data_IF_544980418730
#
_entry.id   IF_544980418730
#
_cell.length_a   1.000
_cell.length_b   1.000
_cell.length_c   1.000
_cell.angle_alpha   90.00
_cell.angle_beta   90.00
_cell.angle_gamma   90.00
#
_symmetry.space_group_name_H-M   'P 1'
#
loop_
_entity.id
_entity.type
_entity.pdbx_description
1 polymer ?
#
# COMPACT_ATOMS: atom_id res chain seq x y z
N UNK A 1 -70.21 15.32 32.87
CA UNK A 1 -70.81 16.58 33.45
C UNK A 1 -70.74 15.88 35.44
N UNK A 2 -69.79 16.42 35.98
CA UNK A 2 -69.93 17.94 36.77
C UNK A 2 -70.56 17.69 37.69
N UNK A 3 -70.75 18.02 38.86
CA UNK A 3 -71.41 18.29 39.91
C UNK A 3 -70.18 18.98 41.36
N UNK A 4 -70.79 19.58 41.75
CA UNK A 4 -69.61 20.31 42.90
C UNK A 4 -69.66 19.90 44.35
N UNK A 5 -68.82 20.42 45.33
CA UNK A 5 -68.46 19.77 46.44
C UNK A 5 -69.07 20.55 48.06
N UNK A 6 -68.13 20.12 49.03
CA UNK A 6 -68.42 20.72 50.20
C UNK A 6 -68.43 19.25 51.26
N UNK A 7 -68.20 18.82 52.55
CA UNK A 7 -67.51 20.01 53.16
C UNK A 7 -66.86 18.82 54.48
N UNK A 8 -66.41 19.03 55.58
CA UNK A 8 -65.84 19.79 56.31
C UNK A 8 -64.33 19.95 56.77
N UNK A 9 -63.75 21.10 57.63
CA UNK A 9 -62.47 21.46 58.68
C UNK A 9 -63.63 20.87 59.99
N UNK A 10 -62.56 21.11 61.23
CA UNK A 10 -62.44 21.69 61.77
C UNK A 10 -60.92 21.37 62.61
N UNK A 11 -59.94 22.51 62.77
CA UNK A 11 -58.90 23.10 64.06
C UNK A 11 -58.46 21.65 65.16
N UNK A 12 -57.08 21.78 65.49
CA UNK A 12 -56.84 22.32 66.76
C UNK A 12 -55.28 22.01 67.32
N UNK A 13 -54.50 23.18 67.63
CA UNK A 13 -52.96 22.37 67.85
C UNK A 13 -51.88 23.15 67.69
N UNK A 14 -51.46 24.43 67.76
CA UNK A 14 -50.84 24.86 68.72
C UNK A 14 -49.23 24.04 68.47
N UNK A 15 -48.60 25.13 67.86
CA UNK A 15 -47.28 26.27 68.16
C UNK A 15 -46.54 25.75 68.71
N UNK A 16 -45.10 25.22 68.38
CA UNK A 16 -43.97 25.48 69.17
C UNK A 16 -43.03 25.88 67.84
N UNK A 17 -42.44 26.88 67.69
CA UNK A 17 -40.97 27.34 67.31
C UNK A 17 -40.27 27.88 68.08
N UNK A 18 -38.57 27.69 67.58
CA UNK A 18 -37.41 28.58 68.28
C UNK A 18 -36.45 28.49 66.56
N UNK A 19 -36.02 29.88 66.63
CA UNK A 19 -35.08 29.88 65.30
C UNK A 19 -33.84 29.36 65.61
N UNK A 20 -33.47 28.90 64.77
CA UNK A 20 -32.22 28.25 64.84
C UNK A 20 -31.16 29.16 63.55
N UNK A 21 -30.03 29.44 64.21
CA UNK A 21 -28.83 30.52 63.42
C UNK A 21 -28.73 29.54 62.23
N UNK A 22 -28.09 30.71 60.97
CA UNK A 22 -27.49 30.45 59.84
C UNK A 22 -26.56 30.27 60.46
N UNK A 23 -25.54 28.79 59.69
CA UNK A 23 -24.28 28.48 59.33
C UNK A 23 -23.99 27.75 57.75
N UNK A 24 -23.00 28.03 57.30
CA UNK A 24 -22.92 27.85 56.06
C UNK A 24 -21.86 26.48 56.32
N UNK A 25 -22.18 25.54 55.16
CA UNK A 25 -20.83 24.14 55.22
C UNK A 25 -20.59 24.47 53.48
N UNK A 26 -19.10 24.20 53.59
CA UNK A 26 -18.47 24.45 52.62
C UNK A 26 -19.02 23.28 51.74
N UNK A 27 -19.03 23.37 50.15
CA UNK A 27 -19.47 22.11 49.15
C UNK A 27 -17.91 22.11 48.77
N UNK A 28 -17.42 20.89 49.39
CA UNK A 28 -16.10 20.39 48.25
C UNK A 28 -16.62 20.02 46.95
N UNK A 29 -15.93 20.85 46.34
CA UNK A 29 -16.40 20.61 44.59
C UNK A 29 -15.22 19.41 44.16
N UNK A 30 -15.39 18.39 44.19
CA UNK A 30 -14.82 16.99 43.28
C UNK A 30 -14.11 17.35 42.14
N UNK A 31 -13.21 17.89 41.65
CA UNK A 31 -12.77 18.18 40.31
C UNK A 31 -12.32 16.54 39.70
N UNK A 32 -13.35 16.11 38.81
CA UNK A 32 -13.13 14.49 38.35
C UNK A 32 -12.11 15.07 37.35
N UNK A 33 -11.05 14.50 37.33
CA UNK A 33 -10.29 15.11 36.02
C UNK A 33 -10.20 13.59 35.02
N UNK A 34 -10.93 14.09 33.74
CA UNK A 34 -11.33 13.39 32.68
C UNK A 34 -10.13 13.26 32.15
N UNK A 35 -9.35 12.17 32.91
CA UNK A 35 -7.72 11.48 31.83
C UNK A 35 -8.99 10.95 30.25
N UNK A 36 -8.70 11.91 29.65
CA UNK A 36 -8.52 11.02 28.24
C UNK A 36 -7.07 10.25 27.97
N UNK A 37 -7.68 9.01 27.75
CA UNK A 37 -7.05 7.82 27.08
C UNK A 37 -6.64 7.91 26.00
N UNK A 38 -5.25 8.70 25.64
CA UNK A 38 -4.73 8.75 24.36
C UNK A 38 -4.50 7.65 23.98
N UNK A 39 -5.47 6.89 23.16
CA UNK A 39 -5.39 5.83 22.28
C UNK A 39 -4.32 5.83 21.26
N UNK A 40 -2.93 5.00 21.45
CA UNK A 40 -1.77 5.29 20.71
C UNK A 40 -2.25 4.43 19.37
N UNK A 41 -2.82 5.56 18.48
CA UNK A 41 -3.37 4.76 16.77
C UNK A 41 -2.18 3.26 16.89
N UNK A 42 -2.40 2.18 16.40
CA UNK A 42 -2.08 1.38 15.86
C UNK A 42 -0.51 1.66 14.75
N UNK A 43 -0.07 1.98 14.78
CA UNK A 43 1.62 2.08 13.91
C UNK A 43 1.24 0.51 12.72
N UNK A 44 0.13 1.41 11.89
CA UNK A 44 -0.44 0.16 10.26
C UNK A 44 0.59 1.03 9.65
N UNK A 45 1.69 0.01 9.76
CA UNK A 45 2.38 0.40 8.53
C UNK A 45 2.20 0.09 7.53
N UNK A 46 2.53 0.65 6.56
CA UNK A 46 1.91 0.94 4.94
C UNK A 46 1.56 -0.58 4.42
N UNK A 47 0.56 -0.68 3.49
CA UNK A 47 0.29 -1.99 3.02
C UNK A 47 1.29 -2.48 2.43
N UNK A 48 0.83 -3.91 2.64
CA UNK A 48 2.14 -4.78 2.01
C UNK A 48 1.98 -5.83 0.73
N UNK A 49 2.41 -6.05 0.07
CA UNK A 49 2.16 -6.91 -1.09
C UNK A 49 3.32 -7.86 -0.83
N UNK A 50 2.99 -9.38 -0.85
CA UNK A 50 3.63 -10.33 -0.64
C UNK A 50 3.76 -11.07 -2.23
N UNK A 51 4.45 -11.12 -3.08
CA UNK A 51 4.03 -11.87 -4.15
C UNK A 51 4.29 -13.43 -3.88
N UNK A 52 3.54 -13.98 -5.26
CA UNK A 52 3.86 -15.09 -5.55
C UNK A 52 5.38 -15.93 -5.08
N UNK A 53 5.54 -16.93 -4.78
CA UNK A 53 7.04 -17.88 -4.74
C UNK A 53 7.62 -18.22 -6.13
N UNK A 54 8.53 -17.21 -6.16
CA UNK A 54 9.30 -17.18 -7.46
C UNK A 54 9.53 -18.98 -8.30
N UNK A 55 9.61 -19.81 -7.41
CA UNK A 55 9.52 -21.28 -7.87
C UNK A 55 8.31 -21.43 -8.39
N UNK A 56 6.89 -20.67 -8.43
CA UNK A 56 6.08 -21.23 -8.66
C UNK A 56 5.97 -20.27 -10.44
N UNK A 57 5.96 -19.09 -10.33
CA UNK A 57 6.41 -18.29 -11.17
C UNK A 57 7.45 -18.68 -12.45
N UNK A 58 9.00 -19.30 -11.93
CA UNK A 58 9.69 -19.64 -12.60
C UNK A 58 9.10 -20.88 -13.66
N UNK A 59 8.00 -21.53 -13.13
CA UNK A 59 7.03 -23.10 -13.66
C UNK A 59 6.18 -22.35 -14.69
N UNK A 60 5.78 -21.03 -14.56
CA UNK A 60 4.62 -20.42 -15.40
C UNK A 60 5.67 -20.25 -16.68
N UNK A 61 4.67 -20.31 -17.61
CA UNK A 61 4.40 -20.07 -19.49
C UNK A 61 5.10 -18.54 -19.17
N UNK A 62 5.90 -18.28 -20.07
CA UNK A 62 6.52 -16.34 -20.15
C UNK A 62 5.59 -15.63 -20.12
N UNK A 63 4.69 -16.03 -21.22
CA UNK A 63 3.52 -14.68 -21.63
C UNK A 63 2.47 -14.86 -20.45
N UNK A 64 2.41 -15.96 -19.72
CA UNK A 64 1.56 -15.44 -18.38
C UNK A 64 1.58 -15.11 -17.43
N UNK A 65 3.54 -14.83 -17.30
CA UNK A 65 4.24 -14.19 -15.94
C UNK A 65 3.97 -12.63 -15.50
N UNK A 66 3.61 -12.04 -16.58
CA UNK A 66 3.72 -10.48 -16.20
C UNK A 66 1.93 -10.43 -15.71
N UNK A 67 1.38 -10.81 -16.56
CA UNK A 67 -0.32 -11.11 -16.38
C UNK A 67 -0.50 -11.46 -14.99
N UNK A 68 -0.24 -13.12 -14.26
CA UNK A 68 0.23 -13.25 -12.97
C UNK A 68 0.33 -12.67 -12.17
N UNK A 69 1.11 -11.78 -12.18
CA UNK A 69 2.27 -10.64 -11.27
C UNK A 69 0.97 -9.31 -11.17
N UNK A 70 1.11 -9.09 -12.46
CA UNK A 70 0.07 -7.75 -12.53
C UNK A 70 -1.51 -7.62 -11.30
N UNK A 71 -1.71 -9.56 -11.81
CA UNK A 71 -3.23 -9.22 -10.85
C UNK A 71 -2.78 -10.39 -9.32
N UNK A 72 -1.99 -10.67 -9.22
CA UNK A 72 -1.52 -10.96 -7.68
C UNK A 72 -1.26 -9.47 -6.90
N UNK A 73 -0.65 -8.84 -7.36
CA UNK A 73 -0.41 -6.87 -7.23
C UNK A 73 -2.04 -6.25 -7.11
N UNK A 74 -2.59 -6.27 -8.30
CA UNK A 74 -4.15 -5.77 -7.78
C UNK A 74 -4.78 -6.15 -6.82
N UNK A 75 -4.98 -7.91 -6.78
CA UNK A 75 -5.65 -8.05 -5.65
C UNK A 75 -5.47 -8.01 -4.04
N UNK A 76 -4.09 -7.17 -4.26
CA UNK A 76 -3.21 -6.94 -2.76
C UNK A 76 -3.55 -5.98 -2.24
N UNK A 77 -3.57 -5.84 -0.49
CA UNK A 77 -3.78 -4.94 0.42
C UNK A 77 -2.64 -3.60 0.00
N UNK A 78 -1.99 -3.95 -1.09
CA UNK A 78 -0.86 -2.54 -1.39
C UNK A 78 -1.65 -1.83 -2.89
N UNK A 79 -2.21 -3.12 -3.80
CA UNK A 79 -2.90 -2.69 -5.04
C UNK A 79 -4.23 -2.09 -4.49
N UNK A 80 -4.84 -2.26 -4.01
CA UNK A 80 -6.20 -1.70 -3.11
C UNK A 80 -5.50 -0.41 -2.57
N UNK A 81 -4.94 0.01 -2.02
CA UNK A 81 -4.85 1.19 -1.15
C UNK A 81 -4.29 1.85 -2.31
N UNK A 82 -3.66 1.52 -3.26
CA UNK A 82 -2.57 2.66 -4.07
C UNK A 82 -3.84 2.83 -5.17
N UNK A 83 -5.07 2.20 -5.45
CA UNK A 83 -6.24 2.28 -5.90
C UNK A 83 -7.03 3.08 -5.05
N UNK A 84 -7.08 3.53 -4.09
CA UNK A 84 -7.69 4.06 -3.12
C UNK A 84 -7.30 5.14 -2.99
N UNK A 85 -5.84 5.54 -3.08
CA UNK A 85 -5.36 6.92 -2.94
C UNK A 85 -5.35 7.60 -4.51
N UNK A 86 -5.54 7.11 -5.37
CA UNK A 86 -5.34 7.39 -6.70
C UNK A 86 -6.92 7.74 -7.06
N UNK A 87 -8.04 7.28 -6.35
CA UNK A 87 -9.09 7.81 -6.52
C UNK A 87 -9.55 9.44 -5.78
N UNK A 88 -8.87 8.85 -4.53
CA UNK A 88 -9.21 10.30 -3.50
C UNK A 88 -8.20 11.40 -4.05
N UNK A 89 -7.21 11.32 -5.05
CA UNK A 89 -6.48 11.79 -5.84
C UNK A 89 -7.10 12.62 -6.96
N UNK A 90 -7.83 11.73 -7.58
CA UNK A 90 -9.03 12.39 -8.64
C UNK A 90 -10.14 13.17 -8.58
N UNK A 91 -10.59 12.86 -6.89
CA UNK A 91 -11.56 13.59 -6.45
C UNK A 91 -10.86 14.92 -6.08
N UNK A 92 -9.73 15.25 -5.63
CA UNK A 92 -8.77 16.23 -4.66
C UNK A 92 -8.44 17.02 -6.12
N UNK A 93 -7.95 16.68 -6.84
CA UNK A 93 -7.68 17.13 -8.50
C UNK A 93 -9.16 18.09 -8.93
N UNK A 94 -10.03 17.47 -8.94
CA UNK A 94 -11.31 17.82 -9.47
C UNK A 94 -12.30 19.77 -8.40
N UNK A 95 -11.92 18.62 -7.06
CA UNK A 95 -11.83 19.94 -6.20
C UNK A 95 -11.06 21.52 -5.93
N UNK A 96 -9.59 21.07 -6.51
CA UNK A 96 -8.47 22.04 -6.41
C UNK A 96 -9.01 22.89 -7.98
N UNK A 97 -9.76 22.46 -8.91
CA UNK A 97 -9.98 23.24 -10.18
C UNK A 97 -11.50 24.23 -9.86
N UNK A 98 -12.13 23.32 -9.45
CA UNK A 98 -13.74 24.37 -8.74
C UNK A 98 -13.34 25.86 -8.05
N UNK A 99 -12.08 25.16 -6.52
CA UNK A 99 -11.85 25.98 -5.73
C UNK A 99 -10.92 27.27 -6.72
N UNK A 100 -10.09 27.42 -7.59
CA UNK A 100 -9.09 27.74 -8.44
C UNK A 100 -10.17 28.58 -9.79
N UNK A 101 -11.38 28.19 -9.83
CA UNK A 101 -12.49 28.86 -10.35
C UNK A 101 -13.12 29.71 -9.23
N UNK A 102 -13.36 29.48 -8.08
CA UNK A 102 -14.05 30.73 -7.56
C UNK A 102 -13.33 31.47 -6.78
N UNK A 103 -12.12 31.46 -6.66
CA UNK A 103 -11.19 32.40 -6.48
C UNK A 103 -10.95 33.65 -7.26
N UNK A 104 -11.76 33.35 -8.70
CA UNK A 104 -11.27 34.32 -9.63
C UNK A 104 -12.75 34.95 -9.57
N UNK A 105 -13.80 34.96 -9.78
CA UNK A 105 -15.15 34.66 -9.67
C UNK A 105 -15.26 35.63 -8.20
N UNK A 106 -14.83 35.28 -7.10
CA UNK A 106 -15.14 35.94 -5.60
C UNK A 106 -14.01 37.56 -5.61
N UNK A 107 -14.26 38.13 -4.98
CA UNK A 107 -13.82 39.39 -4.12
C UNK A 107 -13.81 39.42 -3.04
N UNK A 108 -12.91 40.80 -2.13
CA UNK A 108 -12.56 40.95 -1.24
C UNK A 108 -12.55 39.51 -0.09
N UNK A 109 -13.29 40.05 1.29
CA UNK A 109 -12.92 38.75 2.12
C UNK A 109 -13.37 37.25 1.45
N UNK A 110 -14.38 37.07 0.99
CA UNK A 110 -14.80 35.62 0.62
C UNK A 110 -13.75 35.37 -0.48
N UNK A 111 -12.85 36.11 -1.54
CA UNK A 111 -11.69 35.58 -2.30
C UNK A 111 -10.64 35.38 -1.18
N UNK A 112 -10.56 35.80 0.00
CA UNK A 112 -9.13 35.71 0.65
C UNK A 112 -9.45 34.17 1.76
N UNK A 113 -11.20 33.73 2.34
CA UNK A 113 -11.46 32.51 2.35
C UNK A 113 -11.26 31.56 1.52
N UNK A 114 -11.63 31.86 0.36
CA UNK A 114 -11.48 30.95 -0.79
C UNK A 114 -9.86 30.67 -1.17
N UNK A 115 -9.31 31.61 -1.03
CA UNK A 115 -7.80 31.05 -1.06
C UNK A 115 -7.37 30.40 0.17
N UNK A 116 -8.02 30.65 1.16
CA UNK A 116 -7.21 29.92 2.16
C UNK A 116 -7.89 28.33 2.21
N UNK A 117 -9.17 28.04 1.52
CA UNK A 117 -9.71 26.58 1.40
C UNK A 117 -8.96 26.05 0.08
N UNK A 118 -8.47 26.54 -0.56
CA UNK A 118 -7.35 26.17 -1.86
C UNK A 118 -6.35 26.08 -1.07
N UNK A 119 -5.44 27.26 -0.35
CA UNK A 119 -4.57 26.47 -0.04
C UNK A 119 -3.97 25.14 1.17
N UNK A 120 -5.50 24.70 1.63
CA UNK A 120 -5.61 23.92 2.18
C UNK A 120 -6.29 22.30 1.70
N UNK A 121 -6.78 22.59 0.68
CA UNK A 121 -6.94 21.68 -0.17
C UNK A 121 -4.83 21.02 -1.07
N UNK A 122 -4.71 22.18 -1.64
CA UNK A 122 -3.39 21.80 -2.50
C UNK A 122 -2.58 21.34 -1.42
N UNK A 123 -2.38 21.44 -0.13
CA UNK A 123 -1.57 20.53 0.71
C UNK A 123 -2.45 19.13 1.42
N UNK A 124 -3.73 19.23 1.27
CA UNK A 124 -4.13 17.94 1.19
C UNK A 124 -3.67 16.94 -0.06
N UNK A 125 -3.99 17.27 -1.24
CA UNK A 125 -4.15 16.82 -2.19
C UNK A 125 -2.33 16.39 -2.37
N UNK A 126 -1.08 17.10 -2.03
CA UNK A 126 -0.27 16.68 -2.09
C UNK A 126 0.48 15.51 -1.09
N UNK A 127 -0.46 15.76 0.18
CA UNK A 127 -0.01 14.51 1.28
C UNK A 127 -1.07 13.44 0.51
N UNK A 128 -1.69 13.71 -0.13
CA UNK A 128 -2.31 12.19 -0.81
C UNK A 128 -1.34 11.52 -2.13
N UNK A 129 -1.10 12.65 -2.67
CA UNK A 129 0.03 11.93 -3.88
C UNK A 129 1.50 11.91 -3.08
N UNK A 130 1.88 12.51 -1.97
CA UNK A 130 3.12 11.53 -0.85
C UNK A 130 3.14 10.28 -0.93
N UNK A 131 1.66 10.41 -0.21
CA UNK A 131 1.65 8.50 0.31
C UNK A 131 1.31 7.62 -1.06
N UNK A 132 0.79 7.73 -2.36
CA UNK A 132 0.64 6.90 -3.18
C UNK A 132 1.86 6.78 -3.95
N UNK A 133 3.22 7.56 -3.95
CA UNK A 133 4.14 7.69 -4.53
C UNK A 133 5.09 6.77 -3.85
N UNK A 134 5.08 6.81 -2.37
CA UNK A 134 5.56 5.99 -1.35
C UNK A 134 5.23 4.36 -1.56
N UNK A 135 3.93 4.39 -1.89
CA UNK A 135 3.43 3.15 -1.77
C UNK A 135 3.86 2.19 -3.33
N UNK A 136 3.62 3.51 -4.05
CA UNK A 136 4.32 2.85 -5.77
C UNK A 136 5.53 2.84 -5.47
N UNK A 137 6.62 3.29 -5.21
CA UNK A 137 8.10 3.08 -4.47
C UNK A 137 8.40 1.45 -3.86
N UNK A 138 7.38 1.41 -3.16
CA UNK A 138 7.32 0.09 -2.05
C UNK A 138 6.94 -0.71 -3.09
N UNK A 139 5.72 -0.91 -4.33
CA UNK A 139 5.35 -2.11 -5.05
C UNK A 139 6.80 -1.99 -5.82
N UNK A 140 6.81 -0.87 -6.95
CA UNK A 140 7.84 -1.36 -7.61
C UNK A 140 9.44 -2.20 -7.48
N UNK A 141 9.75 -1.48 -6.22
CA UNK A 141 11.16 -2.32 -5.38
C UNK A 141 10.66 -3.84 -4.91
N UNK A 142 9.58 -4.05 -4.57
CA UNK A 142 9.19 -5.66 -4.52
C UNK A 142 9.02 -6.18 -5.83
N UNK A 143 8.53 -5.85 -7.28
CA UNK A 143 8.51 -6.52 -8.43
C UNK A 143 10.00 -6.01 -8.80
N UNK A 144 10.80 -5.75 -8.68
CA UNK A 144 12.35 -5.74 -9.01
C UNK A 144 12.99 -6.90 -8.29
N UNK A 145 12.71 -6.66 -6.85
CA UNK A 145 12.90 -7.88 -5.58
C UNK A 145 12.59 -9.15 -6.10
N UNK A 146 11.43 -9.11 -7.02
CA UNK A 146 11.09 -10.41 -7.37
C UNK A 146 11.48 -10.89 -8.55
N UNK A 147 11.55 -9.95 -9.48
CA UNK A 147 12.07 -10.56 -11.02
C UNK A 147 13.78 -10.72 -10.61
N UNK A 148 14.35 -10.21 -10.11
CA UNK A 148 15.82 -10.97 -9.47
C UNK A 148 16.11 -12.03 -8.99
N UNK A 149 15.00 -12.33 -7.78
CA UNK A 149 14.86 -13.57 -7.66
C UNK A 149 14.51 -14.86 -8.41
N UNK A 150 13.95 -14.29 -9.63
CA UNK A 150 12.99 -15.05 -10.62
C UNK A 150 14.58 -15.53 -11.59
N UNK A 151 15.43 -14.89 -12.00
CA UNK A 151 16.59 -14.89 -12.56
C UNK A 151 17.52 -15.45 -11.68
N UNK A 152 17.58 -15.59 -10.65
CA UNK A 152 18.48 -16.38 -9.88
C UNK A 152 17.78 -17.67 -10.09
N UNK A 153 17.06 -17.91 -9.64
CA UNK A 153 15.96 -19.12 -9.57
C UNK A 153 15.77 -19.62 -10.98
N UNK A 154 16.02 -19.33 -12.25
CA UNK A 154 16.13 -19.51 -13.67
C UNK A 154 18.02 -20.17 -13.32
N UNK A 155 18.46 -19.18 -13.16
CA UNK A 155 20.40 -19.57 -13.35
C UNK A 155 20.13 -21.15 -12.46
N UNK A 156 19.51 -21.09 -11.38
CA UNK A 156 19.52 -22.20 -10.09
C UNK A 156 18.85 -23.57 -11.11
N UNK A 157 17.85 -23.41 -11.71
CA UNK A 157 17.16 -24.50 -12.42
C UNK A 157 18.31 -24.91 -13.23
N UNK A 158 18.75 -24.19 -14.43
CA UNK A 158 19.50 -24.50 -15.54
C UNK A 158 20.77 -25.36 -15.06
N UNK A 159 21.30 -24.43 -13.75
CA UNK A 159 22.49 -25.25 -13.52
C UNK A 159 21.88 -26.68 -12.90
N UNK A 160 20.88 -26.76 -11.87
CA UNK A 160 20.46 -28.37 -11.21
C UNK A 160 20.24 -29.18 -12.10
N UNK A 161 19.13 -28.86 -13.34
CA UNK A 161 18.73 -29.31 -14.27
C UNK A 161 19.86 -30.51 -15.30
N UNK A 162 21.02 -29.31 -15.35
CA UNK A 162 22.64 -29.87 -16.18
C UNK A 162 22.88 -30.85 -15.18
N UNK A 163 23.09 -31.18 -13.81
CA UNK A 163 23.94 -31.73 -12.83
C UNK A 163 22.99 -33.02 -12.90
N UNK A 164 21.43 -32.91 -12.63
CA UNK A 164 20.27 -34.15 -12.36
C UNK A 164 20.36 -34.71 -13.77
N UNK A 165 20.70 -34.23 -14.59
CA UNK A 165 20.80 -35.01 -16.38
C UNK A 165 21.67 -35.49 -16.14
N UNK A 166 22.68 -35.46 -15.51
CA UNK A 166 24.15 -36.09 -15.60
C UNK A 166 23.93 -37.17 -15.09
N UNK A 167 22.84 -36.96 -13.30
CA UNK A 167 23.32 -38.16 -12.34
C UNK A 167 22.08 -38.88 -12.57
N UNK A 168 21.02 -38.27 -13.63
CA UNK A 168 19.77 -39.63 -13.82
C UNK A 168 20.44 -40.12 -15.10
N UNK A 169 21.65 -39.76 -16.05
CA UNK A 169 22.37 -40.83 -16.70
C UNK A 169 23.04 -41.70 -16.24
N UNK A 170 23.95 -41.01 -15.78
CA UNK A 170 24.74 -42.01 -14.50
C UNK A 170 23.89 -43.30 -14.13
N UNK A 171 23.07 -43.19 -13.29
CA UNK A 171 22.18 -44.21 -12.49
C UNK A 171 21.27 -44.64 -13.41
N UNK A 172 21.02 -43.70 -14.66
CA UNK A 172 20.44 -45.38 -15.88
C UNK A 172 21.46 -46.20 -16.47
N UNK A 173 23.18 -45.69 -16.35
CA UNK A 173 24.09 -46.60 -17.17
C UNK A 173 24.34 -47.90 -15.95
N UNK A 174 24.17 -46.93 -14.73
CA UNK A 174 24.47 -48.18 -13.45
C UNK A 174 23.51 -49.38 -13.21
N UNK A 175 22.25 -48.74 -13.63
CA UNK A 175 21.08 -49.78 -13.33
C UNK A 175 21.23 -50.40 -14.67
N UNK A 176 21.26 -50.64 -16.18
CA UNK A 176 21.69 -50.91 -17.03
C UNK A 176 22.79 -52.18 -16.92
N UNK A 177 23.94 -51.60 -16.35
CA UNK A 177 25.24 -52.48 -16.30
C UNK A 177 24.96 -53.05 -14.56
N UNK A 178 24.02 -52.94 -13.93
CA UNK A 178 24.02 -54.12 -12.97
C UNK A 178 22.45 -54.60 -13.39
N UNK A 179 21.52 -54.49 -14.02
CA UNK A 179 20.76 -56.00 -14.76
C UNK A 179 21.39 -56.48 -15.69
N UNK A 180 22.49 -56.38 -16.88
CA UNK A 180 23.15 -57.35 -17.21
C UNK A 180 23.94 -58.00 -16.51
N UNK A 181 24.66 -56.72 -15.51
CA UNK A 181 25.45 -58.11 -14.45
C UNK A 181 24.49 -59.16 -14.01
N UNK A 182 23.12 -58.81 -13.62
CA UNK A 182 22.50 -59.60 -12.62
C UNK A 182 21.47 -60.64 -13.61
N UNK A 183 21.49 -60.59 -15.10
CA UNK A 183 21.69 -61.62 -16.46
C UNK A 183 22.71 -62.70 -16.67
N UNK A 184 23.57 -62.16 -16.46
CA UNK A 184 25.10 -63.28 -16.65
C UNK A 184 25.56 -64.14 -14.87
N UNK A 185 24.56 -63.26 -13.48
CA UNK A 185 24.87 -63.60 -12.22
C UNK A 185 23.98 -65.07 -12.19
N UNK A 186 22.56 -65.15 -12.60
CA UNK A 186 21.35 -66.40 -12.52
C UNK A 186 21.59 -66.50 -13.56
N UNK A 187 22.51 -67.99 -12.90
CA UNK A 187 23.26 -69.07 -13.55
C UNK A 187 22.35 -69.84 -15.40
N UNK A 188 23.48 -69.62 -16.15
CA UNK A 188 22.72 -69.72 -17.70
C UNK A 188 22.63 -71.71 -17.27
N UNK A 189 23.15 -71.98 -16.73
CA UNK A 189 23.30 -73.74 -16.51
C UNK A 189 21.24 -74.24 -16.48
N UNK A 190 20.77 -73.24 -16.37
CA UNK A 190 19.53 -73.81 -16.22
C UNK A 190 18.46 -73.44 -17.49
N UNK A 191 19.42 -73.22 -18.33
CA UNK A 191 18.59 -72.38 -19.85
C UNK A 191 19.14 -72.35 -21.31
N UNK A 192 19.83 -73.41 -21.78
CA UNK A 192 20.34 -74.57 -22.66
C UNK A 192 19.49 -73.68 -24.15
N UNK A 193 18.18 -73.11 -23.47
CA UNK A 193 17.26 -73.07 -24.94
C UNK A 193 16.74 -71.53 -25.49
N UNK A 194 16.77 -71.53 -26.93
CA UNK A 194 16.39 -69.95 -26.89
C UNK A 194 15.92 -68.53 -26.37
N UNK A 195 16.70 -67.64 -26.32
CA UNK A 195 15.67 -66.23 -26.15
C UNK A 195 15.30 -65.96 -25.02
N UNK A 196 15.63 -65.53 -24.09
CA UNK A 196 15.13 -65.22 -22.68
C UNK A 196 14.51 -63.73 -23.08
N UNK A 197 13.36 -63.71 -22.73
CA UNK A 197 12.28 -62.96 -23.30
C UNK A 197 12.54 -61.53 -21.91
N UNK A 198 12.87 -60.22 -22.21
CA UNK A 198 13.05 -59.27 -21.53
C UNK A 198 11.66 -59.10 -20.57
N UNK A 199 12.16 -59.07 -19.43
CA UNK A 199 11.26 -58.96 -18.29
C UNK A 199 9.64 -57.85 -18.08
N UNK A 200 8.68 -58.32 -17.98
CA UNK A 200 7.78 -58.19 -17.75
C UNK A 200 7.88 -56.70 -17.10
N UNK A 201 8.46 -55.98 -16.14
CA UNK A 201 8.85 -54.67 -15.54
C UNK A 201 9.72 -53.78 -16.33
N UNK A 202 10.86 -54.77 -17.52
CA UNK A 202 11.88 -53.77 -17.90
C UNK A 202 11.13 -53.23 -19.06
N UNK A 203 10.28 -54.26 -20.20
CA UNK A 203 9.35 -53.36 -21.32
C UNK A 203 8.84 -52.67 -20.63
N UNK A 204 7.76 -52.33 -19.53
CA UNK A 204 6.96 -51.34 -18.84
C UNK A 204 8.09 -50.25 -18.52
N UNK A 205 9.03 -50.03 -18.06
CA UNK A 205 9.69 -49.38 -17.75
C UNK A 205 10.15 -48.69 -18.63
N UNK A 206 10.97 -48.78 -19.51
CA UNK A 206 11.68 -48.69 -20.75
C UNK A 206 9.70 -48.23 -21.45
N UNK A 207 8.97 -48.67 -22.00
CA UNK A 207 7.68 -47.81 -22.36
C UNK A 207 7.60 -46.93 -21.52
N UNK A 208 7.36 -46.52 -20.08
CA UNK A 208 6.92 -45.50 -19.58
C UNK A 208 8.26 -44.05 -19.63
N UNK A 209 9.78 -44.90 -19.93
CA UNK A 209 10.51 -43.97 -19.98
C UNK A 209 10.37 -43.33 -21.32
N UNK A 210 10.03 -43.78 -22.09
CA UNK A 210 10.07 -42.87 -23.42
C UNK A 210 8.90 -43.12 -23.84
N UNK A 211 7.21 -42.69 -23.17
CA UNK A 211 6.51 -42.11 -22.88
C UNK A 211 6.49 -40.63 -22.45
N UNK A 212 7.68 -40.37 -21.04
CA UNK A 212 8.05 -39.49 -20.47
C UNK A 212 9.27 -38.34 -21.00
N UNK A 213 9.92 -39.10 -21.78
CA UNK A 213 11.08 -38.17 -23.29
C UNK A 213 9.90 -37.65 -23.98
N UNK A 214 8.88 -38.05 -24.52
CA UNK A 214 7.73 -37.64 -25.40
C UNK A 214 7.12 -36.44 -24.58
N UNK A 215 6.57 -36.67 -23.53
CA UNK A 215 5.80 -35.87 -23.17
C UNK A 215 7.11 -34.73 -22.82
N UNK A 216 8.07 -34.61 -21.84
CA UNK A 216 9.21 -33.27 -21.56
C UNK A 216 9.26 -32.48 -23.09
N UNK A 217 9.90 -33.31 -23.96
CA UNK A 217 10.03 -32.75 -25.38
C UNK A 217 9.24 -32.04 -25.94
N UNK A 218 7.65 -32.66 -25.71
CA UNK A 218 6.51 -31.61 -26.18
C UNK A 218 6.03 -30.88 -25.67
N UNK A 219 6.33 -30.59 -24.58
CA UNK A 219 6.45 -29.62 -22.95
C UNK A 219 7.35 -28.30 -23.49
N UNK A 220 8.94 -28.76 -23.83
CA UNK A 220 9.69 -27.70 -24.24
C UNK A 220 9.23 -27.53 -25.52
N UNK A 221 8.84 -28.14 -26.04
CA UNK A 221 8.49 -27.46 -27.74
C UNK A 221 7.26 -26.82 -27.85
N UNK A 222 6.51 -26.80 -26.71
CA UNK A 222 4.88 -26.12 -26.67
C UNK A 222 5.10 -24.53 -26.75
N UNK A 223 4.12 -24.17 -27.52
CA UNK A 223 4.33 -22.55 -28.44
C UNK A 223 4.06 -21.18 -27.19
N UNK A 224 3.79 -21.85 -25.92
CA UNK A 224 3.95 -20.91 -24.86
C UNK A 224 5.00 -20.95 -23.56
N UNK A 225 5.71 -22.07 -24.38
CA UNK A 225 7.00 -22.50 -23.55
C UNK A 225 8.23 -22.12 -24.67
N UNK A 226 8.28 -22.34 -25.72
CA UNK A 226 9.19 -21.98 -26.27
C UNK A 226 10.19 -20.64 -27.15
N UNK A 227 9.32 -19.65 -26.82
CA UNK A 227 9.38 -18.17 -27.39
C UNK A 227 8.76 -16.87 -26.32
N UNK A 228 8.44 -15.82 -26.70
CA UNK A 228 8.20 -14.88 -26.71
C UNK A 228 8.24 -14.02 -27.65
N UNK A 229 7.12 -13.80 -28.39
CA UNK A 229 7.20 -12.92 -29.46
C UNK A 229 7.30 -11.33 -28.92
N UNK A 230 8.46 -10.65 -28.70
CA UNK A 230 8.59 -8.89 -28.21
C UNK A 230 9.09 -8.27 -29.44
N UNK A 231 8.41 -7.76 -30.06
CA UNK A 231 9.09 -6.24 -30.65
C UNK A 231 9.57 -7.27 -32.12
N UNK A 232 9.03 -8.31 -32.27
CA UNK A 232 8.95 -9.04 -33.94
C UNK A 232 10.11 -10.28 -33.45
N UNK A 233 10.66 -10.09 -32.26
CA UNK A 233 11.76 -11.11 -32.06
C UNK A 233 11.78 -12.02 -30.87
N UNK A 234 11.82 -13.26 -31.20
CA UNK A 234 11.95 -14.56 -30.10
C UNK A 234 12.70 -14.21 -28.83
N UNK A 235 11.96 -13.78 -27.94
CA UNK A 235 12.74 -13.57 -26.57
C UNK A 235 12.88 -14.93 -25.89
N UNK A 236 13.76 -15.27 -25.06
CA UNK A 236 13.65 -16.38 -23.96
C UNK A 236 13.45 -16.00 -23.13
N UNK A 237 13.10 -16.88 -21.86
CA UNK A 237 12.20 -16.79 -20.66
C UNK A 237 13.25 -15.91 -19.39
N UNK A 238 14.39 -15.79 -20.15
CA UNK A 238 15.14 -14.90 -18.88
C UNK A 238 15.82 -14.03 -19.49
N UNK A 239 15.66 -13.20 -21.01
CA UNK A 239 15.47 -11.81 -21.66
C UNK A 239 14.41 -11.17 -21.58
N UNK A 240 13.24 -12.26 -21.45
CA UNK A 240 11.66 -11.46 -21.10
C UNK A 240 11.71 -10.95 -19.70
N UNK A 241 12.46 -11.40 -18.64
CA UNK A 241 12.44 -11.44 -17.30
C UNK A 241 13.34 -10.30 -16.80
N UNK A 242 14.78 -10.14 -17.97
CA UNK A 242 15.56 -8.88 -18.03
C UNK A 242 14.84 -7.49 -18.10
N UNK A 243 13.71 -7.95 -19.56
CA UNK A 243 13.01 -6.92 -20.17
C UNK A 243 11.82 -6.41 -18.76
N UNK A 244 11.36 -6.80 -18.41
CA UNK A 244 10.29 -6.65 -17.01
C UNK A 244 11.31 -5.94 -16.22
N UNK A 245 12.22 -6.39 -15.69
CA UNK A 245 13.23 -5.71 -14.74
C UNK A 245 13.75 -4.31 -15.20
N UNK A 246 13.91 -4.14 -15.97
CA UNK A 246 14.48 -2.83 -16.72
C UNK A 246 12.92 -1.50 -16.91
N UNK A 247 11.98 -2.37 -17.49
CA UNK A 247 10.85 -1.76 -17.33
C UNK A 247 10.39 -0.87 -16.65
N UNK A 248 10.89 -2.24 -14.92
CA UNK A 248 10.44 -1.84 -13.55
C UNK A 248 11.38 -0.84 -13.30
N UNK A 249 12.85 -0.94 -13.59
CA UNK A 249 13.87 0.57 -13.33
C UNK A 249 13.09 2.00 -13.91
N UNK A 250 12.97 2.13 -15.14
CA UNK A 250 12.30 2.70 -15.25
C UNK A 250 11.23 3.55 -14.98
N UNK A 251 9.92 2.71 -14.73
CA UNK A 251 8.95 2.97 -13.64
C UNK A 251 9.71 3.87 -12.64
N UNK A 252 10.44 3.03 -11.58
CA UNK A 252 10.74 4.09 -10.98
C UNK A 252 12.02 5.38 -10.84
N UNK A 253 12.36 5.49 -11.79
CA UNK A 253 12.88 6.98 -12.37
C UNK A 253 12.08 7.50 -12.87
N UNK A 254 10.80 7.51 -13.06
CA UNK A 254 9.49 8.22 -13.55
C UNK A 254 9.20 8.27 -12.41
N UNK A 255 8.84 7.87 -11.47
CA UNK A 255 8.16 8.25 -9.98
C UNK A 255 9.38 9.20 -9.29
N UNK A 256 11.09 8.86 -8.74
CA UNK A 256 11.63 9.93 -9.17
C UNK A 256 11.29 11.01 -9.53
N UNK A 257 11.18 11.33 -10.80
CA UNK A 257 10.45 12.63 -11.06
C UNK A 257 9.32 13.32 -10.61
N UNK A 258 8.36 12.31 -10.42
CA UNK A 258 6.84 13.04 -10.15
C UNK A 258 7.24 13.16 -8.43
N UNK A 259 8.00 12.83 -7.88
CA UNK A 259 8.54 12.70 -6.40
C UNK A 259 9.00 14.75 -6.54
N UNK A 260 9.90 14.45 -7.57
CA UNK A 260 11.11 16.14 -7.53
C UNK A 260 9.95 16.92 -7.85
N UNK A 261 8.76 16.47 -8.89
CA UNK A 261 7.27 17.71 -9.01
C UNK A 261 6.70 18.11 -7.71
N UNK A 262 6.32 17.17 -7.25
CA UNK A 262 5.95 17.04 -5.60
C UNK A 262 6.26 17.61 -4.93
N UNK A 263 8.12 17.61 -5.14
CA UNK A 263 8.32 18.70 -3.48
C UNK A 263 8.30 20.14 -4.31
N UNK A 264 8.57 20.23 -5.52
CA UNK A 264 8.27 21.48 -5.97
C UNK A 264 6.99 22.38 -5.77
N UNK A 265 5.69 21.61 -6.00
CA UNK A 265 4.43 21.71 -5.87
C UNK A 265 4.34 22.30 -4.37
N UNK A 266 5.39 21.55 -3.36
CA UNK A 266 5.01 21.47 -1.51
C UNK A 266 5.73 23.05 -1.72
N UNK A 267 6.79 23.27 -2.44
CA UNK A 267 7.68 24.57 -1.83
C UNK A 267 6.70 25.61 -2.53
N UNK A 268 6.08 25.68 -3.85
CA UNK A 268 4.96 26.62 -4.40
C UNK A 268 4.13 26.97 -2.68
N UNK A 269 3.62 25.98 -2.48
CA UNK A 269 1.99 25.74 -1.66
C UNK A 269 2.64 26.70 -0.05
N UNK A 270 3.96 26.15 0.29
CA UNK A 270 4.36 27.19 1.30
C UNK A 270 4.95 28.51 1.15
N UNK A 271 5.28 29.06 -0.18
CA UNK A 271 5.14 30.53 -0.62
C UNK A 271 3.62 30.89 -0.37
N UNK A 272 2.79 30.46 -1.25
CA UNK A 272 1.55 30.92 -1.22
C UNK A 272 0.99 30.70 0.64
N UNK A 273 1.49 30.05 1.41
CA UNK A 273 0.93 30.39 2.78
C UNK A 273 1.33 31.13 3.46
N UNK A 274 2.92 31.96 2.98
CA UNK A 274 3.86 32.97 3.20
C UNK A 274 3.08 34.05 2.91
N UNK A 275 2.70 34.55 1.65
CA UNK A 275 1.80 35.08 1.34
C UNK A 275 0.01 36.02 1.71
N UNK A 276 -0.38 34.43 1.72
CA UNK A 276 -1.50 34.92 2.73
C UNK A 276 -1.10 35.06 3.91
N UNK A 277 -0.45 34.83 4.83
CA UNK A 277 0.25 35.13 6.28
C UNK A 277 0.58 36.72 6.58
N UNK A 278 1.32 37.19 5.18
CA UNK A 278 1.71 38.36 5.15
C UNK A 278 0.76 39.61 5.04
N UNK A 279 -0.45 39.30 3.60
CA UNK A 279 -1.47 39.96 3.15
C UNK A 279 -2.55 39.71 4.83
N UNK A 280 -2.75 38.85 5.78
CA UNK A 280 -3.13 38.89 7.24
C UNK A 280 -2.52 39.82 7.87
N UNK A 281 -1.49 40.04 8.27
CA UNK A 281 -0.78 41.00 8.58
C UNK A 281 -0.92 42.03 8.82
N UNK A 282 -0.47 42.64 7.14
CA UNK A 282 -0.98 43.79 6.76
C UNK A 282 -2.28 44.09 7.63
N UNK A 283 -3.57 43.53 6.33
CA UNK A 283 -4.81 43.82 7.00
C UNK A 283 -5.10 44.10 8.95
N UNK A 284 -4.14 43.03 9.51
CA UNK A 284 -4.36 43.39 11.18
C UNK A 284 -4.19 45.17 11.40
N UNK A 285 -2.80 44.86 10.91
CA UNK A 285 -1.73 46.61 10.89
C UNK A 285 -2.58 47.33 10.78
N UNK A 286 -3.31 47.73 9.08
CA UNK A 286 -4.37 48.36 8.80
C UNK A 286 -5.48 48.87 9.62
N UNK A 287 -5.70 47.95 10.03
CA UNK A 287 -7.45 48.01 11.02
C UNK A 287 -7.13 48.07 12.30
N UNK A 288 -5.35 48.02 12.59
CA UNK A 288 -5.44 48.63 14.30
C UNK A 288 -5.62 49.88 14.66
N UNK A 289 -6.26 50.19 15.16
CA UNK A 289 -6.48 51.87 15.85
C UNK A 289 -5.49 51.76 16.72
N UNK A 290 -4.33 51.25 16.31
CA UNK A 290 -3.14 52.37 17.30
C UNK A 290 -3.43 53.32 17.37
N UNK A 291 -3.21 54.58 18.91
CA UNK A 291 -4.01 55.87 18.81
C UNK A 291 -3.15 56.64 18.53
N UNK A 292 -2.92 57.14 17.06
CA UNK A 292 -2.15 58.19 15.91
C UNK A 292 -1.65 59.15 17.59
N UNK A 293 -2.34 59.58 18.04
CA UNK A 293 -2.38 60.40 19.26
C UNK A 293 -2.30 59.28 20.41
N UNK A 294 -1.02 58.96 21.44
CA UNK A 294 -0.77 58.80 22.83
C UNK A 294 -0.14 59.36 23.28
N UNK A 295 0.25 60.65 22.99
CA UNK A 295 1.31 61.41 23.99
C UNK A 295 1.53 61.21 24.86
N UNK A 296 2.53 61.27 26.36
CA UNK A 296 1.93 62.02 27.46
C UNK A 296 1.54 63.35 27.79
N UNK A 297 0.90 64.34 26.57
CA UNK A 297 0.28 65.50 26.34
C UNK A 297 -1.33 65.05 26.75
N UNK A 298 -1.93 64.12 26.34
CA UNK A 298 -3.35 64.03 26.43
C UNK A 298 -3.77 63.25 27.39
N UNK A 299 -2.19 62.30 28.09
CA UNK A 299 -2.30 61.83 29.27
C UNK A 299 -1.97 62.64 30.41
N UNK A 300 -1.91 64.25 30.19
CA UNK A 300 -1.30 64.83 31.16
C UNK A 300 -2.46 65.75 31.87
N UNK A 301 -3.99 66.10 31.40
CA UNK A 301 -5.03 66.65 31.52
C UNK A 301 -5.20 65.79 32.95
N UNK A 302 -5.68 64.20 32.53
CA UNK A 302 -5.63 63.31 33.54
C UNK A 302 -4.78 63.89 35.51
N UNK A 303 -3.57 64.20 35.54
CA UNK A 303 -2.69 64.73 36.27
C UNK A 303 -2.41 66.18 36.86
N UNK A 304 -3.12 66.96 35.83
CA UNK A 304 -3.61 67.96 36.21
C UNK A 304 -4.46 68.56 36.54
N UNK A 305 -5.90 67.80 36.66
CA UNK A 305 -6.95 67.80 37.77
C UNK A 305 -6.63 67.60 39.00
N UNK A 306 -7.17 68.26 40.12
CA UNK A 306 -7.10 68.30 41.83
C UNK A 306 -8.53 68.61 41.75
#
# INVERSE_FOLDING_TARGET
MTNIPLNQAPTSGCQISPRLKAATPIIFAAVILLSSTVTARPNVGLPEWRPESSEKLVKLPATYLKKSIDSDFADSKLGLAIEESQEKSRLKLQSLKDLNLAVKDADGEVKTEVRHHLLAEKRSFIHIMSNKNEMRRKQLVTKLRLFERMLKKLGESNAQMTKSRKKLVDKQEAAKKRFHASLSTVDVRLFENDAIPESKYSQKYAKNMAVIGKLVSRIGSHRMNSSINADGRLLTKEEYIRGLLAETQSEISILEQEETILGYMAKLVALDALVLSEEALDAVLINSDLPVNSGPAEAADFFLSN
#
